data_IF_372264132401
#
_entry.id   IF_372264132401
#
_cell.length_a   1.000
_cell.length_b   1.000
_cell.length_c   1.000
_cell.angle_alpha   90.00
_cell.angle_beta   90.00
_cell.angle_gamma   90.00
#
_symmetry.space_group_name_H-M   'P 1'
#
loop_
_entity.id
_entity.type
_entity.pdbx_description
1 polymer ?
#
# COMPACT_ATOMS: atom_id res chain seq x y z
N UNK A 1 9.78 -28.15 6.48
CA UNK A 1 8.66 -27.79 5.69
C UNK A 1 8.57 -26.22 6.29
N UNK A 2 9.33 -25.55 6.58
CA UNK A 2 9.11 -24.24 7.34
C UNK A 2 9.84 -22.87 6.62
N UNK A 3 10.31 -22.78 5.58
CA UNK A 3 10.79 -22.47 5.04
C UNK A 3 10.28 -21.27 3.91
N UNK A 4 9.27 -22.20 2.81
CA UNK A 4 8.23 -21.23 2.24
C UNK A 4 6.89 -20.42 2.88
N UNK A 5 6.78 -20.95 3.87
CA UNK A 5 6.06 -20.54 4.44
C UNK A 5 5.86 -18.84 5.28
N UNK A 6 7.09 -18.81 5.66
CA UNK A 6 8.05 -17.66 6.39
C UNK A 6 8.29 -16.70 4.91
N UNK A 7 8.83 -17.25 4.28
CA UNK A 7 9.07 -16.20 3.00
C UNK A 7 7.46 -15.36 2.55
N UNK A 8 6.33 -16.40 1.94
CA UNK A 8 5.01 -16.10 2.23
C UNK A 8 4.54 -14.56 2.97
N UNK A 9 4.82 -14.90 4.26
CA UNK A 9 5.16 -13.61 5.55
C UNK A 9 5.58 -12.54 4.93
N UNK A 10 6.97 -12.85 5.05
CA UNK A 10 7.82 -11.68 5.00
C UNK A 10 8.06 -10.97 3.22
N UNK A 11 7.17 -11.72 2.36
CA UNK A 11 6.96 -10.86 1.38
C UNK A 11 5.63 -10.16 1.49
N UNK A 12 4.62 -10.54 2.20
CA UNK A 12 3.37 -9.70 2.83
C UNK A 12 4.00 -8.52 3.12
N UNK A 13 4.61 -8.43 4.73
CA UNK A 13 4.84 -7.38 5.65
C UNK A 13 5.91 -6.34 4.83
N UNK A 14 7.00 -6.93 3.74
CA UNK A 14 7.87 -6.32 2.88
C UNK A 14 7.29 -5.72 1.69
N UNK A 15 6.04 -5.82 1.37
CA UNK A 15 5.53 -5.06 0.36
C UNK A 15 4.28 -3.93 1.21
N UNK A 16 3.85 -4.57 2.36
CA UNK A 16 3.17 -3.57 2.60
C UNK A 16 4.30 -2.31 3.40
N UNK A 17 5.43 -2.81 3.96
CA UNK A 17 6.63 -1.73 4.64
C UNK A 17 6.47 -0.80 3.48
N UNK A 18 7.13 -1.47 2.30
CA UNK A 18 7.91 -0.63 1.13
C UNK A 18 6.81 0.47 0.80
N UNK A 19 5.38 0.08 0.79
CA UNK A 19 4.17 0.77 -0.06
C UNK A 19 4.02 1.85 0.96
N UNK A 20 3.85 1.73 1.96
CA UNK A 20 4.30 2.52 2.64
C UNK A 20 5.01 3.87 2.89
N UNK A 21 6.38 3.13 3.81
CA UNK A 21 7.52 4.16 3.34
C UNK A 21 7.45 4.91 1.83
N UNK A 22 6.92 4.09 0.97
CA UNK A 22 6.86 5.16 -0.15
C UNK A 22 5.98 5.95 -0.58
N UNK A 23 4.57 5.85 -0.36
CA UNK A 23 3.71 6.78 -0.18
C UNK A 23 4.63 7.96 0.66
N UNK A 24 4.72 7.88 2.14
CA UNK A 24 5.56 8.62 2.93
C UNK A 24 6.35 9.37 2.12
N UNK A 25 7.47 8.90 1.95
CA UNK A 25 8.45 9.66 0.62
C UNK A 25 8.01 10.69 -0.02
N UNK A 26 6.56 10.02 -1.40
CA UNK A 26 6.27 10.41 -2.15
C UNK A 26 5.22 11.88 -1.78
N UNK A 27 4.69 11.77 -0.40
CA UNK A 27 4.05 12.93 0.32
C UNK A 27 4.79 13.82 0.73
N UNK A 28 6.36 13.79 1.69
CA UNK A 28 7.77 14.86 1.77
C UNK A 28 7.92 15.64 0.46
N UNK A 29 8.63 14.42 -0.56
CA UNK A 29 8.95 15.43 -1.59
C UNK A 29 8.13 15.75 -2.21
N UNK A 30 6.73 15.32 -2.12
CA UNK A 30 6.06 16.57 -3.44
C UNK A 30 5.55 17.53 -2.69
N UNK A 31 5.59 18.04 -1.07
CA UNK A 31 5.18 18.46 -0.16
C UNK A 31 6.77 19.98 -0.32
N UNK A 32 7.94 19.20 -0.34
CA UNK A 32 8.86 20.20 -0.55
C UNK A 32 8.97 20.75 -2.15
N UNK A 33 8.51 19.87 -2.97
CA UNK A 33 8.37 20.31 -4.16
C UNK A 33 7.40 21.31 -4.75
N UNK A 34 6.56 21.97 -3.92
CA UNK A 34 5.62 22.49 -4.12
C UNK A 34 4.41 21.75 -4.92
N UNK A 35 4.47 20.61 -5.08
CA UNK A 35 3.28 19.56 -5.86
C UNK A 35 2.28 20.21 -5.42
N UNK A 36 1.30 20.32 -4.48
CA UNK A 36 0.36 20.57 -3.56
C UNK A 36 -0.16 21.49 -4.16
N UNK A 37 0.54 22.70 -4.74
CA UNK A 37 0.19 24.03 -5.30
C UNK A 37 -0.78 23.83 -6.79
N UNK A 38 0.25 22.97 -7.28
CA UNK A 38 -0.15 22.45 -8.50
C UNK A 38 -1.23 21.53 -8.98
N UNK A 39 -2.24 22.54 -9.14
CA UNK A 39 -4.19 22.52 -9.41
C UNK A 39 -4.18 21.63 -10.67
N UNK A 40 -4.82 20.59 -10.88
CA UNK A 40 -4.93 20.04 -11.90
C UNK A 40 -6.68 19.82 -11.61
N UNK A 41 -7.26 20.92 -11.70
CA UNK A 41 -8.57 20.85 -11.49
C UNK A 41 -9.16 20.80 -10.32
N UNK A 42 -9.84 20.06 -9.58
CA UNK A 42 -10.47 20.21 -8.01
C UNK A 42 -8.97 19.34 -7.41
N UNK A 43 -8.03 18.97 -7.77
CA UNK A 43 -7.33 17.86 -6.84
C UNK A 43 -5.92 18.23 -7.48
N UNK A 44 -4.77 18.65 -6.00
CA UNK A 44 -3.96 18.80 -6.01
C UNK A 44 -2.86 17.47 -7.09
N UNK A 45 -1.81 18.04 -7.79
CA UNK A 45 -0.91 17.05 -8.39
C UNK A 45 -0.13 16.38 -7.32
N UNK A 46 0.18 16.31 -6.25
CA UNK A 46 0.50 15.89 -5.58
C UNK A 46 -0.47 14.67 -4.60
N UNK A 47 -1.73 15.15 -4.61
CA UNK A 47 -3.21 13.60 -3.81
C UNK A 47 -3.42 13.20 -5.16
N UNK A 48 -3.30 13.54 -6.60
CA UNK A 48 -3.59 12.56 -7.33
C UNK A 48 -2.12 11.47 -7.50
N UNK A 49 -0.92 11.90 -7.59
CA UNK A 49 0.40 11.03 -7.33
C UNK A 49 -0.10 9.84 -6.05
N UNK A 50 -0.62 10.36 -5.32
CA UNK A 50 -0.58 9.51 -3.83
C UNK A 50 -1.85 8.63 -3.70
N UNK A 51 -2.78 9.26 -4.66
CA UNK A 51 -3.97 7.95 -5.22
C UNK A 51 -3.60 6.80 -6.02
N UNK A 52 -2.86 7.40 -6.90
CA UNK A 52 -2.65 6.42 -8.06
C UNK A 52 -1.51 5.37 -7.25
N UNK A 53 -0.42 5.86 -6.49
CA UNK A 53 0.83 5.32 -5.64
C UNK A 53 -0.17 4.36 -4.64
N UNK A 54 -0.95 4.87 -4.21
CA UNK A 54 -2.05 3.66 -3.36
C UNK A 54 -2.15 2.29 -3.86
N UNK A 55 -3.27 3.25 -4.84
CA UNK A 55 -4.06 1.84 -5.99
C UNK A 55 -2.86 1.17 -6.70
N UNK A 56 -1.79 1.28 -7.03
CA UNK A 56 -0.89 0.58 -7.50
C UNK A 56 -0.18 -0.47 -6.29
N UNK A 57 -0.28 0.18 -4.96
CA UNK A 57 0.26 -0.74 -4.15
C UNK A 57 -0.59 -1.83 -3.61
N UNK A 58 -1.84 -1.48 -3.88
CA UNK A 58 -3.19 -2.68 -3.65
C UNK A 58 -3.04 -3.69 -4.36
N UNK A 59 -3.28 -3.20 -6.06
CA UNK A 59 -3.06 -4.46 -6.49
C UNK A 59 -2.17 -5.02 -6.82
N UNK A 60 -0.73 -4.43 -6.66
CA UNK A 60 0.64 -5.63 -6.18
C UNK A 60 0.22 -6.81 -5.05
N UNK A 61 -0.52 -6.05 -4.28
CA UNK A 61 -0.60 -6.87 -2.99
C UNK A 61 -1.58 -7.78 -3.53
N UNK A 62 -2.96 -7.48 -3.84
CA UNK A 62 -3.99 -8.49 -4.18
C UNK A 62 -2.93 -9.42 -5.44
N UNK A 63 -2.46 -8.93 -6.43
CA UNK A 63 -1.83 -9.61 -7.28
C UNK A 63 -0.88 -10.87 -6.61
N UNK A 64 0.00 -10.37 -5.93
CA UNK A 64 0.85 -11.51 -5.06
C UNK A 64 -0.10 -12.49 -4.29
N UNK A 65 -0.84 -12.13 -3.19
CA UNK A 65 -2.08 -12.72 -2.78
C UNK A 65 -2.60 -14.19 -3.81
N UNK A 66 -3.27 -13.38 -5.04
CA UNK A 66 -3.93 -14.32 -5.73
C UNK A 66 -3.04 -15.23 -6.40
N UNK A 67 -1.48 -14.70 -6.37
CA UNK A 67 -0.52 -15.91 -7.06
C UNK A 67 -0.38 -16.69 -5.99
N UNK A 68 -0.11 -16.26 -4.87
CA UNK A 68 0.58 -17.30 -3.76
C UNK A 68 -0.94 -18.27 -3.30
N UNK A 69 -2.01 -17.81 -3.67
CA UNK A 69 -3.10 -19.00 -3.41
C UNK A 69 -3.57 -20.03 -4.70
N UNK A 70 -3.05 -19.63 -6.07
CA UNK A 70 -2.70 -20.11 -6.68
C UNK A 70 -2.11 -21.77 -7.16
N UNK A 71 -0.98 -21.28 -6.07
CA UNK A 71 -0.29 -22.41 -5.85
C UNK A 71 0.33 -23.27 -4.61
N UNK A 72 -0.91 -22.86 -3.43
CA UNK A 72 -0.42 -23.17 -2.27
C UNK A 72 -2.00 -24.10 -1.74
N UNK A 73 -1.79 -25.52 -1.61
CA UNK A 73 -2.42 -26.15 -1.16
C UNK A 73 -3.08 -25.83 0.67
N UNK A 74 -4.34 -25.78 0.64
CA UNK A 74 -5.17 -25.71 2.14
C UNK A 74 -4.96 -25.24 3.38
N UNK A 75 -3.46 -24.89 3.89
CA UNK A 75 -3.31 -24.32 5.38
C UNK A 75 -3.17 -23.59 5.91
N UNK A 76 -3.39 -23.75 7.21
CA UNK A 76 -3.73 -22.36 8.01
C UNK A 76 -3.06 -20.86 8.13
N UNK A 77 -2.12 -21.28 7.00
CA UNK A 77 -1.29 -20.07 6.69
C UNK A 77 -1.71 -19.01 5.34
N UNK A 78 -2.97 -19.97 4.62
CA UNK A 78 -3.71 -18.82 4.10
C UNK A 78 -4.89 -17.81 4.82
N UNK A 79 -4.86 -18.48 6.35
CA UNK A 79 -5.67 -17.46 7.07
C UNK A 79 -4.73 -16.38 7.52
N UNK A 80 -3.49 -16.80 7.66
CA UNK A 80 -2.79 -16.00 8.15
C UNK A 80 -2.57 -14.93 7.29
N UNK A 81 -2.37 -15.24 5.49
CA UNK A 81 -2.10 -14.30 4.33
C UNK A 81 -3.20 -13.46 4.44
N UNK A 82 -4.77 -13.92 4.82
CA UNK A 82 -6.16 -12.97 4.76
C UNK A 82 -6.04 -12.07 5.76
N UNK A 83 -5.71 -12.11 6.67
CA UNK A 83 -5.48 -11.49 7.76
C UNK A 83 -4.30 -10.27 7.84
N UNK A 84 -2.84 -10.49 7.45
CA UNK A 84 -2.38 -9.46 7.15
C UNK A 84 -3.02 -9.16 5.70
N UNK A 85 -3.51 -9.08 4.63
CA UNK A 85 -4.00 -8.63 3.99
C UNK A 85 -5.10 -7.25 4.65
N UNK A 86 -6.54 -8.03 5.29
CA UNK A 86 -6.96 -6.79 6.50
C UNK A 86 -6.68 -6.43 6.64
N UNK A 87 -5.28 -6.42 7.28
CA UNK A 87 -4.53 -5.56 8.17
C UNK A 87 -3.88 -4.43 7.06
N UNK A 88 -3.23 -4.39 5.97
CA UNK A 88 -3.00 -3.96 5.22
C UNK A 88 -3.95 -3.07 4.36
N UNK A 89 -5.09 -3.63 4.61
CA UNK A 89 -5.95 -2.93 3.87
C UNK A 89 -6.86 -1.77 5.05
N UNK A 90 -7.12 -2.49 6.22
CA UNK A 90 -7.38 -1.00 7.27
C UNK A 90 -6.08 -0.15 7.30
N UNK A 91 -4.85 -0.54 7.61
CA UNK A 91 -3.83 0.34 7.00
C UNK A 91 -4.01 1.54 6.14
N UNK A 92 -4.04 0.96 4.79
CA UNK A 92 -4.22 1.49 3.78
C UNK A 92 -5.72 3.31 4.55
N UNK A 93 -6.40 2.44 4.67
CA UNK A 93 -7.54 3.56 5.02
C UNK A 93 -7.27 4.36 6.65
N UNK A 94 -5.98 4.08 7.07
CA UNK A 94 -5.28 5.06 7.41
C UNK A 94 -4.49 6.48 6.73
N UNK A 95 -4.31 6.39 5.44
CA UNK A 95 -4.58 7.45 4.29
C UNK A 95 -5.50 7.89 3.55
N UNK A 96 -6.63 7.76 4.16
CA UNK A 96 -7.83 8.42 4.06
C UNK A 96 -7.62 9.61 4.36
N UNK A 97 -6.99 10.47 5.79
CA UNK A 97 -6.54 11.64 5.62
C UNK A 97 -5.88 12.29 4.86
N UNK A 98 -5.43 12.09 3.80
CA UNK A 98 -4.84 12.80 2.39
C UNK A 98 -6.42 13.11 1.56
N UNK A 99 -7.54 12.83 1.73
CA UNK A 99 -8.39 13.33 0.92
C UNK A 99 -8.95 14.56 1.51
N UNK A 100 -8.80 14.51 2.90
CA UNK A 100 -9.39 15.62 4.19
C UNK A 100 -8.75 16.71 4.23
N UNK A 101 -7.29 16.06 4.82
CA UNK A 101 -6.21 17.02 5.30
C UNK A 101 -5.54 17.95 4.59
N UNK A 102 -4.69 18.92 4.92
CA UNK A 102 -3.92 19.86 4.65
C UNK A 102 -2.60 18.72 4.49
N UNK A 103 -2.26 18.32 2.95
CA UNK A 103 -1.18 17.74 3.04
C UNK A 103 0.46 17.93 3.02
N UNK A 104 0.04 19.54 3.30
CA UNK A 104 1.84 20.15 3.79
C UNK A 104 0.95 20.95 4.68
N UNK A 105 1.81 21.79 5.35
CA UNK A 105 2.00 22.86 6.46
C UNK A 105 2.49 23.97 5.90
#
# INVERSE_FOLDING_TARGET
MSGRALFGILIGWIGWAGGFLLLYVLQATGCRAGWDGHLLGPISALRLLLIITTVAIVLVLIWFTVKANRHGSTSSLARIGVLANSAAILAALCFTGVIWLRLCA
#
